data_IF_786165768118
#
_entry.id   IF_786165768118
#
_cell.length_a   1.000
_cell.length_b   1.000
_cell.length_c   1.000
_cell.angle_alpha   90.00
_cell.angle_beta   90.00
_cell.angle_gamma   90.00
#
_symmetry.space_group_name_H-M   'P 1'
#
loop_
_entity.id
_entity.type
_entity.pdbx_description
1 polymer ?
#
# COMPACT_ATOMS: atom_id res chain seq x y z
N UNK A 1 14.08 -11.65 20.81
CA UNK A 1 13.79 -11.49 19.43
C UNK A 1 15.24 -11.61 18.71
N UNK A 2 15.05 -12.36 17.45
CA UNK A 2 16.17 -11.74 16.37
C UNK A 2 16.27 -10.60 15.90
N UNK A 3 17.32 -10.09 16.23
CA UNK A 3 17.29 -8.56 15.02
C UNK A 3 16.69 -9.14 13.62
N UNK A 4 15.81 -8.71 12.71
CA UNK A 4 15.35 -9.05 11.36
C UNK A 4 16.40 -8.01 10.70
N UNK A 5 17.33 -9.34 10.09
CA UNK A 5 18.57 -8.58 9.03
C UNK A 5 18.15 -7.40 8.22
N UNK A 6 18.38 -6.51 8.20
CA UNK A 6 18.67 -5.34 7.60
C UNK A 6 18.68 -5.06 6.23
N UNK A 7 17.91 -4.59 5.19
CA UNK A 7 17.78 -5.25 3.70
C UNK A 7 18.27 -3.36 2.99
N UNK A 8 18.88 -3.54 2.00
CA UNK A 8 18.83 -2.92 0.84
C UNK A 8 18.14 -3.49 0.00
N UNK A 9 17.25 -2.54 -0.71
CA UNK A 9 16.27 -3.40 -1.76
C UNK A 9 16.47 -1.91 -3.22
N UNK A 10 16.84 -2.87 -4.31
CA UNK A 10 16.65 -2.03 -5.25
C UNK A 10 15.74 -2.80 -6.30
N UNK A 11 14.65 -1.37 -6.77
CA UNK A 11 13.74 -1.83 -8.12
C UNK A 11 14.30 -1.35 -9.35
N UNK A 12 14.35 -2.64 -9.76
CA UNK A 12 14.88 -2.31 -11.53
C UNK A 12 13.89 -2.46 -12.29
N UNK A 13 13.51 -1.74 -13.39
CA UNK A 13 12.75 -1.95 -14.43
C UNK A 13 13.65 -1.24 -15.79
N UNK A 14 13.50 -2.07 -16.78
CA UNK A 14 13.76 -1.59 -18.21
C UNK A 14 12.93 -2.27 -19.63
N UNK A 15 13.06 -1.87 -21.05
CA UNK A 15 13.22 -2.76 -21.57
C UNK A 15 13.93 -4.01 -21.62
N UNK A 16 13.47 -5.37 -21.81
CA UNK A 16 14.07 -6.88 -21.61
C UNK A 16 15.09 -6.69 -22.88
N UNK A 17 15.90 -7.22 -22.81
CA UNK A 17 17.49 -7.52 -23.44
C UNK A 17 18.08 -8.13 -22.69
N UNK A 18 19.15 -8.68 -23.30
CA UNK A 18 20.49 -10.05 -22.73
C UNK A 18 21.19 -9.16 -21.67
N UNK A 19 21.56 -9.33 -20.86
CA UNK A 19 22.56 -9.20 -19.87
C UNK A 19 22.10 -8.54 -18.43
N UNK A 20 20.82 -7.90 -18.57
CA UNK A 20 20.64 -7.03 -17.89
C UNK A 20 21.33 -8.00 -15.97
N UNK A 21 20.56 -8.92 -15.79
CA UNK A 21 20.56 -9.68 -14.66
C UNK A 21 22.49 -9.68 -14.51
N UNK A 22 22.85 -10.02 -15.75
CA UNK A 22 24.42 -10.47 -15.38
C UNK A 22 25.35 -8.70 -14.98
N UNK A 23 25.19 -7.72 -15.61
CA UNK A 23 25.46 -6.21 -15.20
C UNK A 23 25.41 -5.82 -13.97
N UNK A 24 24.29 -6.15 -13.89
CA UNK A 24 23.86 -5.63 -12.21
C UNK A 24 23.77 -6.81 -10.95
N UNK A 25 24.07 -7.77 -10.94
CA UNK A 25 24.32 -8.68 -9.98
C UNK A 25 25.99 -8.46 -10.41
N UNK A 26 26.66 -8.58 -11.29
CA UNK A 26 28.51 -8.47 -11.56
C UNK A 26 28.54 -6.54 -10.83
N UNK A 27 27.73 -5.19 -11.14
CA UNK A 27 28.14 -4.55 -9.88
C UNK A 27 27.98 -4.33 -9.18
N UNK A 28 27.34 -4.99 -7.81
CA UNK A 28 26.92 -5.28 -6.90
C UNK A 28 28.13 -6.37 -6.43
N UNK A 29 28.56 -7.31 -6.71
CA UNK A 29 29.90 -8.14 -6.73
C UNK A 29 31.02 -7.78 -6.45
N UNK A 30 31.37 -6.60 -7.47
CA UNK A 30 32.15 -5.51 -7.72
C UNK A 30 32.55 -4.83 -6.08
N UNK A 31 31.47 -4.50 -5.84
CA UNK A 31 31.15 -4.06 -4.44
C UNK A 31 31.14 -4.41 -3.08
N UNK A 32 31.43 -5.58 -3.27
CA UNK A 32 31.44 -6.33 -1.94
C UNK A 32 30.13 -6.60 -1.45
N UNK A 33 28.81 -6.38 -1.73
CA UNK A 33 27.54 -6.67 -1.92
C UNK A 33 27.29 -7.82 -1.44
N UNK A 34 26.62 -8.65 -0.63
CA UNK A 34 25.83 -9.90 -0.85
C UNK A 34 24.74 -9.63 -1.18
N UNK A 35 24.15 -10.40 -2.19
CA UNK A 35 22.51 -10.73 -2.30
C UNK A 35 22.26 -11.64 -1.95
N UNK A 36 21.61 -11.27 -1.11
CA UNK A 36 20.28 -12.00 -0.49
C UNK A 36 19.01 -12.68 -1.00
N UNK A 37 18.12 -11.73 -1.92
CA UNK A 37 16.79 -12.75 -2.54
C UNK A 37 17.19 -11.58 -4.26
N UNK A 38 17.06 -12.27 -5.03
CA UNK A 38 16.70 -11.51 -6.33
C UNK A 38 15.11 -12.24 -7.00
N UNK A 39 14.58 -11.19 -7.68
CA UNK A 39 13.07 -11.81 -8.18
C UNK A 39 13.05 -11.15 -9.77
N UNK A 40 12.58 -11.51 -10.45
CA UNK A 40 13.15 -11.00 -11.87
C UNK A 40 11.69 -11.54 -12.70
N UNK A 41 11.37 -10.46 -13.20
CA UNK A 41 9.83 -10.96 -14.35
C UNK A 41 10.08 -9.86 -15.65
N UNK A 42 9.64 -11.00 -16.55
CA UNK A 42 9.46 -10.50 -17.77
C UNK A 42 8.32 -10.06 -18.19
N UNK A 43 7.77 -9.26 -18.73
CA UNK A 43 5.99 -9.23 -19.13
C UNK A 43 6.48 -9.27 -21.06
N UNK A 44 6.50 -10.29 -21.43
CA UNK A 44 6.30 -10.55 -23.01
C UNK A 44 5.63 -9.43 -23.46
N UNK A 45 4.58 -9.29 -23.07
CA UNK A 45 3.41 -8.59 -23.81
C UNK A 45 4.03 -7.18 -24.51
N UNK A 46 4.56 -6.28 -23.34
CA UNK A 46 5.07 -4.75 -22.91
C UNK A 46 6.67 -5.14 -23.65
N UNK A 47 7.08 -6.03 -23.24
CA UNK A 47 8.73 -5.93 -23.41
C UNK A 47 9.56 -5.37 -22.18
N UNK A 48 8.89 -5.86 -21.35
CA UNK A 48 9.86 -4.79 -20.17
C UNK A 48 9.53 -5.87 -19.14
N UNK A 49 11.09 -5.54 -18.55
CA UNK A 49 12.32 -6.68 -17.31
C UNK A 49 11.99 -5.73 -15.98
N UNK A 50 11.48 -6.47 -15.36
CA UNK A 50 11.37 -5.92 -14.05
C UNK A 50 12.34 -6.68 -12.75
N UNK A 51 12.99 -6.08 -11.76
CA UNK A 51 14.18 -6.92 -10.82
C UNK A 51 14.18 -6.31 -9.57
N UNK A 52 13.58 -7.22 -8.67
CA UNK A 52 14.29 -6.87 -7.06
C UNK A 52 14.96 -7.38 -6.69
N UNK A 53 15.80 -6.76 -5.84
CA UNK A 53 16.97 -7.30 -5.40
C UNK A 53 17.00 -6.49 -3.80
N UNK A 54 17.31 -7.77 -3.25
CA UNK A 54 18.06 -7.48 -1.97
C UNK A 54 19.04 -7.53 -1.20
N UNK A 55 19.92 -6.69 -1.02
CA UNK A 55 21.05 -6.84 -0.49
C UNK A 55 21.59 -6.81 1.05
N UNK A 56 22.39 -7.05 1.41
CA UNK A 56 22.58 -7.12 3.01
C UNK A 56 22.81 -6.37 3.40
N UNK A 57 22.08 -5.21 4.47
CA UNK A 57 22.74 -3.96 4.57
C UNK A 57 24.24 -3.92 5.58
N UNK A 58 24.98 -4.74 6.15
CA UNK A 58 26.04 -5.06 6.58
C UNK A 58 26.81 -4.80 5.73
N UNK A 59 26.86 -4.90 4.23
CA UNK A 59 28.07 -4.82 3.66
C UNK A 59 27.65 -3.08 3.00
N UNK A 60 26.86 -2.11 3.06
CA UNK A 60 27.50 -1.23 3.42
C UNK A 60 28.41 -0.23 3.65
N UNK A 61 29.34 0.19 3.27
CA UNK A 61 30.30 0.23 3.34
C UNK A 61 30.97 1.76 3.45
N UNK A 62 29.51 2.49 2.49
CA UNK A 62 29.62 4.26 2.50
C UNK A 62 28.31 4.92 3.05
N UNK A 63 27.92 6.24 2.23
CA UNK A 63 27.22 6.25 3.06
C UNK A 63 25.88 6.27 1.78
N UNK A 64 24.38 6.05 2.27
CA UNK A 64 23.70 5.86 1.60
C UNK A 64 23.20 6.72 0.20
N UNK A 65 23.44 8.03 0.18
CA UNK A 65 23.56 8.84 -0.89
C UNK A 65 25.06 8.33 -1.87
N UNK A 66 25.79 8.19 -1.56
CA UNK A 66 26.96 7.61 -2.59
C UNK A 66 26.23 6.42 -3.10
N UNK A 67 26.05 5.69 -2.71
CA UNK A 67 25.61 3.72 -2.90
C UNK A 67 24.50 4.28 -4.35
N UNK A 68 23.81 5.29 -3.73
CA UNK A 68 22.15 5.71 -5.01
C UNK A 68 23.06 6.68 -5.59
N UNK A 69 24.08 7.78 -6.07
CA UNK A 69 24.66 8.49 -6.98
C UNK A 69 25.63 7.52 -7.55
N UNK A 70 26.41 6.50 -6.84
CA UNK A 70 27.27 5.57 -8.04
C UNK A 70 26.14 4.73 -8.47
N UNK A 71 24.92 4.38 -8.33
CA UNK A 71 24.13 2.89 -8.62
C UNK A 71 23.27 3.81 -10.20
N UNK A 72 23.18 5.52 -9.67
CA UNK A 72 23.12 6.21 -10.43
C UNK A 72 23.52 6.07 -11.96
N UNK A 73 24.82 6.21 -11.64
CA UNK A 73 25.75 6.24 -13.11
C UNK A 73 25.97 4.93 -13.84
N UNK A 74 25.35 4.03 -13.45
CA UNK A 74 25.40 2.75 -14.07
C UNK A 74 24.14 2.11 -14.14
N UNK A 75 22.88 2.99 -14.24
CA UNK A 75 21.83 2.93 -14.57
C UNK A 75 21.76 3.87 -15.27
N UNK A 76 22.21 4.69 -15.79
CA UNK A 76 22.42 5.69 -16.78
C UNK A 76 22.96 4.93 -18.03
N UNK A 77 24.46 4.33 -17.88
CA UNK A 77 24.80 3.64 -18.83
C UNK A 77 23.92 2.22 -19.32
N UNK A 78 22.74 1.79 -18.45
CA UNK A 78 21.98 0.38 -18.75
C UNK A 78 20.71 1.20 -18.83
N UNK A 79 20.05 2.44 -19.01
CA UNK A 79 18.81 3.03 -19.50
C UNK A 79 18.25 2.17 -18.39
N UNK A 80 18.45 1.94 -17.39
CA UNK A 80 17.65 1.45 -16.16
C UNK A 80 16.83 2.46 -15.27
N UNK A 81 15.60 2.45 -14.92
CA UNK A 81 14.74 3.36 -14.14
C UNK A 81 14.68 2.14 -13.09
N UNK A 82 15.11 2.92 -12.11
CA UNK A 82 15.50 2.66 -10.42
C UNK A 82 14.82 3.38 -9.26
N UNK A 83 14.47 2.10 -8.08
CA UNK A 83 14.20 3.00 -6.62
C UNK A 83 15.15 2.15 -5.70
N UNK A 84 15.50 2.96 -5.03
CA UNK A 84 16.43 2.04 -3.66
C UNK A 84 15.86 2.37 -2.52
N UNK A 85 15.32 1.30 -1.45
CA UNK A 85 14.49 1.39 -0.23
C UNK A 85 15.28 0.46 0.34
N UNK A 86 15.27 1.00 2.05
CA UNK A 86 16.47 0.72 2.65
C UNK A 86 15.03 0.27 4.13
N UNK A 87 14.95 -1.13 4.52
CA UNK A 87 14.15 -2.13 4.99
C UNK A 87 14.40 -1.37 6.98
N UNK A 88 15.22 -0.66 6.72
CA UNK A 88 15.29 0.54 8.42
C UNK A 88 14.31 1.52 8.65
N UNK A 89 14.43 2.15 7.16
CA UNK A 89 12.95 2.83 7.29
C UNK A 89 11.61 2.52 7.90
N UNK A 90 11.09 4.07 8.48
CA UNK A 90 10.01 3.47 9.24
C UNK A 90 9.22 4.38 8.31
N UNK A 91 8.00 3.67 7.44
CA UNK A 91 6.95 4.78 6.58
C UNK A 91 6.23 5.23 8.00
N UNK A 92 5.53 6.32 7.61
CA UNK A 92 4.58 7.06 8.54
C UNK A 92 3.62 7.34 7.46
N UNK A 93 2.29 6.43 8.00
CA UNK A 93 1.45 5.64 7.70
C UNK A 93 -0.05 6.76 8.13
N UNK A 94 -0.39 7.72 7.50
CA UNK A 94 -2.19 8.37 7.87
C UNK A 94 -2.88 7.16 7.28
N UNK A 95 -3.99 7.12 8.72
CA UNK A 95 -4.99 5.97 7.64
C UNK A 95 -6.37 7.10 7.92
N UNK A 96 -7.36 7.12 6.75
CA UNK A 96 -8.21 7.99 6.66
C UNK A 96 -9.51 6.67 7.11
N UNK A 97 -10.22 6.76 7.78
CA UNK A 97 -11.64 5.69 7.97
C UNK A 97 -13.11 6.56 7.88
N UNK A 98 -14.12 6.09 7.92
CA UNK A 98 -15.49 6.85 8.44
C UNK A 98 -16.13 6.31 9.50
N UNK A 99 -17.23 5.17 9.18
CA UNK A 99 -17.86 4.43 10.13
C UNK A 99 -17.11 2.85 10.80
N UNK A 100 -16.65 2.16 9.96
CA UNK A 100 -16.34 1.07 9.86
C UNK A 100 -14.98 1.09 10.47
N UNK A 101 -15.01 -0.16 11.97
CA UNK A 101 -13.55 -0.29 12.48
C UNK A 101 -12.81 -1.16 12.58
N UNK A 102 -13.39 -1.87 11.46
CA UNK A 102 -12.62 -3.04 11.62
C UNK A 102 -11.08 -3.12 11.45
N UNK A 103 -11.11 -2.13 9.67
CA UNK A 103 -9.52 -2.25 9.08
C UNK A 103 -8.48 -1.24 10.06
N UNK A 104 -9.12 -0.17 10.79
CA UNK A 104 -8.57 0.76 11.60
C UNK A 104 -8.21 -0.36 12.79
N UNK A 105 -8.96 -0.94 13.22
CA UNK A 105 -8.37 -1.76 14.54
C UNK A 105 -7.35 -2.98 13.95
N UNK A 106 -7.22 -4.02 12.75
CA UNK A 106 -6.37 -4.60 12.27
C UNK A 106 -5.36 -3.78 11.99
N UNK A 107 -5.15 -2.62 11.37
CA UNK A 107 -4.01 -1.81 10.62
C UNK A 107 -3.25 -1.51 12.29
N UNK A 108 -3.76 -1.17 13.50
CA UNK A 108 -2.83 -0.64 14.67
C UNK A 108 -2.97 -2.01 15.38
N UNK A 109 -3.59 -2.95 15.71
CA UNK A 109 -3.13 -4.27 16.19
C UNK A 109 -1.88 -5.40 15.60
N UNK A 110 -1.40 -4.86 13.91
CA UNK A 110 -0.65 -5.57 13.30
C UNK A 110 0.88 -4.38 13.86
N UNK A 111 0.50 -3.49 13.43
CA UNK A 111 1.58 -2.30 13.56
C UNK A 111 2.07 -2.51 14.74
N UNK A 112 1.82 -3.08 16.04
CA UNK A 112 1.89 -2.70 17.71
C UNK A 112 2.23 -4.03 17.82
N UNK A 113 2.57 -5.44 16.83
CA UNK A 113 3.05 -6.79 17.16
C UNK A 113 3.64 -6.48 16.48
N UNK A 114 4.32 -5.43 15.56
CA UNK A 114 5.51 -5.38 15.08
C UNK A 114 5.07 -6.24 13.34
N UNK A 115 4.13 -6.51 13.00
CA UNK A 115 4.02 -7.18 11.60
C UNK A 115 3.96 -5.86 10.23
N UNK A 116 3.56 -4.63 10.54
CA UNK A 116 3.83 -3.81 10.01
C UNK A 116 4.99 -2.32 10.30
N UNK A 117 6.17 -2.58 9.83
CA UNK A 117 7.10 -1.93 9.94
C UNK A 117 6.75 -0.31 9.60
N UNK A 118 5.72 0.29 10.76
CA UNK A 118 5.74 1.59 10.22
C UNK A 118 4.98 2.43 11.29
N UNK A 119 4.83 4.11 11.50
CA UNK A 119 4.66 4.70 12.44
C UNK A 119 2.90 4.88 12.08
N UNK A 120 2.14 5.31 12.65
CA UNK A 120 0.90 5.87 12.42
C UNK A 120 0.79 7.41 13.43
N UNK A 121 1.45 8.18 12.84
CA UNK A 121 1.04 9.86 13.46
C UNK A 121 -0.22 9.83 13.20
N UNK A 122 -1.07 9.93 12.84
CA UNK A 122 -2.30 10.15 12.57
C UNK A 122 -3.42 9.27 12.10
N UNK A 123 -4.99 9.82 12.87
CA UNK A 123 -6.03 9.06 12.05
C UNK A 123 -6.16 10.04 11.51
N UNK A 124 -7.60 10.45 10.35
CA UNK A 124 -8.49 11.47 10.10
C UNK A 124 -9.64 10.75 9.49
N UNK A 125 -10.86 11.61 9.84
CA UNK A 125 -11.79 11.07 9.63
C UNK A 125 -12.94 11.91 9.22
N UNK A 126 -14.23 11.66 8.45
CA UNK A 126 -15.15 12.74 8.29
C UNK A 126 -16.99 12.15 9.22
N UNK A 127 -16.24 10.93 10.23
CA UNK A 127 -16.77 11.24 11.42
C UNK A 127 -16.32 10.75 12.50
N UNK A 128 -17.27 11.16 14.04
CA UNK A 128 -16.70 11.35 15.25
C UNK A 128 -16.24 9.69 15.71
N UNK A 129 -17.13 8.59 14.94
CA UNK A 129 -17.39 7.45 16.01
C UNK A 129 -16.20 7.11 15.90
N UNK A 130 -14.82 6.56 15.65
CA UNK A 130 -14.18 5.94 15.59
C UNK A 130 -12.80 6.54 16.73
N UNK A 131 -12.93 8.13 17.06
CA UNK A 131 -12.69 8.62 17.65
C UNK A 131 -11.78 8.03 19.18
N UNK A 132 -12.49 7.44 19.64
CA UNK A 132 -12.07 6.32 20.84
C UNK A 132 -11.61 5.08 20.56
N UNK A 133 -11.66 5.14 19.32
CA UNK A 133 -10.48 3.83 19.29
C UNK A 133 -9.23 4.35 19.05
N UNK A 134 -8.74 5.45 18.38
CA UNK A 134 -8.04 6.57 18.05
C UNK A 134 -6.91 6.91 19.75
N UNK A 135 -8.27 7.20 20.37
CA UNK A 135 -7.08 7.83 21.60
C UNK A 135 -7.07 6.86 22.96
N UNK A 136 -7.73 5.41 22.65
CA UNK A 136 -7.02 4.28 23.26
C UNK A 136 -6.10 3.73 22.84
N UNK A 137 -5.43 4.03 21.92
CA UNK A 137 -3.99 3.53 21.26
C UNK A 137 -3.04 5.20 21.19
N UNK A 138 -3.72 5.82 21.64
CA UNK A 138 -2.55 7.47 21.65
C UNK A 138 -2.73 7.92 20.42
N UNK A 139 -3.22 7.76 19.75
CA UNK A 139 -3.20 8.26 18.07
C UNK A 139 -3.58 9.47 17.77
N UNK A 140 -3.08 10.64 17.52
CA UNK A 140 -3.79 11.84 17.59
C UNK A 140 -5.11 11.59 15.65
N UNK A 141 -6.26 12.16 16.59
CA UNK A 141 -7.33 12.04 15.72
C UNK A 141 -8.09 13.14 15.39
N UNK A 142 -8.12 13.50 13.66
CA UNK A 142 -8.94 14.10 13.38
C UNK A 142 -10.02 14.22 12.71
N UNK A 143 -11.12 15.01 13.58
CA UNK A 143 -12.46 14.61 12.58
C UNK A 143 -12.52 15.99 11.80
N UNK A 144 -12.53 15.76 10.91
CA UNK A 144 -12.99 16.53 9.11
C UNK A 144 -14.62 16.20 8.90
N UNK A 145 -15.30 16.91 9.52
CA UNK A 145 -16.76 16.46 8.55
C UNK A 145 -16.90 17.07 6.98
N UNK A 146 -17.24 16.72 6.24
CA UNK A 146 -17.41 16.96 4.43
C UNK A 146 -19.24 16.81 4.09
N UNK A 147 -19.39 17.85 3.41
CA UNK A 147 -20.67 17.85 2.96
C UNK A 147 -20.11 18.07 0.76
N UNK A 148 -20.84 17.96 -0.05
CA UNK A 148 -20.53 18.52 -1.41
C UNK A 148 -20.03 19.87 -1.46
N UNK A 149 -20.35 20.82 -0.67
CA UNK A 149 -19.91 22.42 -0.74
C UNK A 149 -19.13 22.71 0.52
N UNK A 150 -18.35 21.76 1.24
CA UNK A 150 -17.00 21.83 1.97
C UNK A 150 -16.51 20.67 1.20
N UNK A 151 -16.08 20.53 0.48
CA UNK A 151 -15.01 18.85 0.15
C UNK A 151 -14.09 19.61 -0.47
N UNK A 152 -13.56 20.78 -1.27
CA UNK A 152 -12.38 21.23 -1.35
C UNK A 152 -11.67 21.69 -0.42
N UNK A 153 -12.31 22.38 0.45
CA UNK A 153 -11.98 23.05 2.21
C UNK A 153 -11.27 21.88 3.04
N UNK A 154 -12.13 20.76 2.94
CA UNK A 154 -11.89 19.84 3.90
C UNK A 154 -10.39 18.88 3.35
N UNK A 155 -10.38 18.86 1.67
CA UNK A 155 -9.43 17.84 1.42
C UNK A 155 -8.31 19.22 1.63
N UNK A 156 -8.17 19.75 1.18
CA UNK A 156 -7.34 21.37 1.93
C UNK A 156 -6.45 21.10 3.36
N UNK A 157 -7.53 20.75 3.96
CA UNK A 157 -7.05 20.31 5.34
C UNK A 157 -6.28 19.27 5.42
N UNK A 158 -7.31 17.82 5.01
CA UNK A 158 -6.59 16.88 4.72
C UNK A 158 -4.78 16.94 4.51
N UNK A 159 -4.86 17.59 3.40
CA UNK A 159 -3.18 17.63 2.76
C UNK A 159 -2.40 18.23 3.76
N UNK A 160 -2.69 19.55 4.60
CA UNK A 160 -1.72 20.18 5.33
C UNK A 160 -1.82 19.49 6.68
N UNK A 161 -2.57 18.49 6.85
CA UNK A 161 -2.61 17.61 8.18
C UNK A 161 -0.95 16.74 7.43
N UNK A 162 -1.42 15.99 6.22
CA UNK A 162 -0.39 14.61 5.91
C UNK A 162 0.88 15.42 5.57
N UNK A 163 0.93 16.23 4.91
CA UNK A 163 2.31 17.35 5.32
C UNK A 163 2.93 17.86 6.37
N UNK A 164 2.28 18.37 7.02
CA UNK A 164 2.60 18.65 8.91
C UNK A 164 3.21 17.61 9.09
N UNK A 165 2.71 15.87 9.22
CA UNK A 165 3.20 14.94 9.99
C UNK A 165 3.83 14.13 9.20
N UNK A 166 4.23 14.30 8.02
CA UNK A 166 5.78 13.83 7.32
C UNK A 166 5.11 12.90 6.65
N UNK A 167 4.19 12.40 6.21
CA UNK A 167 3.37 11.17 5.81
C UNK A 167 3.91 10.82 4.71
N UNK A 168 4.34 9.65 4.44
CA UNK A 168 4.68 8.69 3.34
C UNK A 168 3.52 7.51 2.64
N UNK A 169 2.81 7.43 3.13
CA UNK A 169 1.78 6.76 2.58
C UNK A 169 0.18 7.26 3.54
N UNK A 170 -0.82 6.97 2.85
CA UNK A 170 -2.40 7.47 3.36
C UNK A 170 -2.90 5.71 2.80
N UNK A 171 -3.40 5.41 3.57
CA UNK A 171 -4.50 4.05 3.49
C UNK A 171 -5.93 4.38 4.28
N UNK A 172 -6.87 4.27 3.02
CA UNK A 172 -8.07 4.77 2.84
C UNK A 172 -9.01 3.42 3.75
N UNK A 173 -8.70 3.10 5.02
CA UNK A 173 -9.55 2.12 5.59
C UNK A 173 -11.22 2.49 5.63
N UNK A 174 -11.75 2.07 4.83
CA UNK A 174 -13.09 2.34 5.01
C UNK A 174 -13.57 3.98 4.81
N UNK A 175 -12.45 4.28 4.04
CA UNK A 175 -13.00 6.33 3.91
C UNK A 175 -14.00 6.13 3.11
N UNK A 176 -15.02 6.35 3.05
CA UNK A 176 -16.36 6.36 2.28
C UNK A 176 -16.56 7.57 1.22
N UNK A 177 -15.01 8.47 0.92
CA UNK A 177 -15.30 9.87 0.18
C UNK A 177 -14.23 9.44 -1.31
N UNK A 178 -15.02 10.09 -1.78
CA UNK A 178 -14.36 10.02 -3.15
C UNK A 178 -13.51 11.03 -3.16
N UNK A 179 -12.04 10.84 -3.47
CA UNK A 179 -10.80 11.70 -3.38
C UNK A 179 -10.77 12.33 -4.75
N UNK A 180 -10.34 13.82 -4.94
CA UNK A 180 -10.21 14.68 -6.11
C UNK A 180 -9.29 13.70 -6.69
N UNK A 181 -9.12 14.38 -8.32
CA UNK A 181 -7.88 14.43 -9.44
C UNK A 181 -7.23 14.88 -8.53
N UNK A 182 -7.19 16.13 -8.29
CA UNK A 182 -5.52 16.55 -7.57
C UNK A 182 -5.13 16.18 -6.55
N UNK A 183 -6.36 15.52 -5.63
CA UNK A 183 -5.46 14.56 -4.53
C UNK A 183 -4.92 13.26 -4.95
N UNK A 184 -4.97 12.79 -6.04
CA UNK A 184 -4.70 11.53 -6.35
C UNK A 184 -4.01 11.85 -7.05
N UNK A 185 -3.39 12.98 -7.47
CA UNK A 185 -2.29 13.56 -8.79
C UNK A 185 -0.77 13.54 -7.19
N UNK A 186 -1.19 14.12 -6.52
CA UNK A 186 -0.39 14.68 -5.00
C UNK A 186 0.37 13.66 -4.91
N UNK A 187 -0.63 12.65 -4.69
CA UNK A 187 -0.40 11.10 -4.02
C UNK A 187 -0.36 10.28 -4.57
N UNK A 188 -0.10 10.29 -5.57
CA UNK A 188 0.08 8.89 -7.05
C UNK A 188 0.96 7.80 -5.99
N UNK A 189 0.44 6.47 -6.73
CA UNK A 189 1.26 5.26 -5.59
C UNK A 189 1.40 5.56 -4.33
N UNK A 190 1.13 6.88 -3.60
CA UNK A 190 1.09 6.37 -2.23
C UNK A 190 -0.18 6.49 -1.74
N UNK A 191 -1.76 5.92 -1.86
CA UNK A 191 -2.69 6.04 -1.58
C UNK A 191 -3.40 4.30 -2.14
N UNK A 192 -3.41 3.80 -0.76
CA UNK A 192 -4.20 2.40 -0.60
C UNK A 192 -5.17 2.89 -0.18
N UNK A 193 -6.10 1.90 -1.03
CA UNK A 193 -7.56 1.42 -0.71
C UNK A 193 -7.96 0.36 -0.69
N UNK A 194 -9.01 -0.38 0.17
CA UNK A 194 -9.75 -1.41 0.85
C UNK A 194 -11.40 -0.92 -0.64
N UNK A 195 -11.30 -1.64 -1.45
CA UNK A 195 -12.18 -1.76 -1.59
C UNK A 195 -13.12 -3.20 -1.62
N UNK A 196 -14.62 -3.03 -0.89
CA UNK A 196 -15.43 -4.37 -0.36
C UNK A 196 -16.03 -4.77 -1.17
N UNK A 197 -15.45 -5.31 -2.33
CA UNK A 197 -15.88 -6.30 -3.42
C UNK A 197 -14.30 -6.82 -4.38
N UNK A 198 -14.50 -8.07 -4.84
CA UNK A 198 -13.80 -8.50 -5.60
C UNK A 198 -13.42 -8.02 -7.34
N UNK A 199 -12.85 -6.75 -7.33
CA UNK A 199 -12.56 -6.31 -8.68
C UNK A 199 -12.29 -6.92 -9.89
N UNK A 200 -12.51 -6.91 -10.89
CA UNK A 200 -13.28 -5.47 -11.63
C UNK A 200 -14.79 -6.01 -11.35
N UNK A 201 -15.40 -6.95 -10.76
CA UNK A 201 -16.56 -7.19 -10.16
C UNK A 201 -17.04 -6.29 -8.97
N UNK A 202 -18.52 -6.30 -9.46
CA UNK A 202 -19.27 -5.19 -8.13
C UNK A 202 -18.64 -3.93 -7.83
N UNK A 203 -17.52 -2.79 -9.23
CA UNK A 203 -17.26 -2.11 -8.72
C UNK A 203 -18.71 -1.31 -8.33
N UNK A 204 -17.80 0.12 -6.96
CA UNK A 204 -19.17 1.32 -6.45
C UNK A 204 -19.88 0.28 -5.41
N UNK A 205 -20.97 1.36 -5.01
CA UNK A 205 -21.61 0.99 -3.77
C UNK A 205 -22.43 -0.35 -3.79
N UNK A 206 -22.61 -0.23 -2.31
CA UNK A 206 -23.02 -1.72 -1.89
C UNK A 206 -22.90 -3.17 -2.27
N UNK A 207 -21.44 -3.58 -2.62
CA UNK A 207 -21.34 -4.65 -3.60
C UNK A 207 -21.79 -6.13 -2.85
N UNK A 208 -21.87 -6.04 -2.03
CA UNK A 208 -22.32 -6.94 -0.92
C UNK A 208 -24.11 -7.79 -0.77
N UNK A 209 -24.81 -6.17 -1.03
CA UNK A 209 -26.38 -6.22 -1.51
C UNK A 209 -26.31 -6.74 -3.16
N UNK A 210 -25.35 -6.37 -3.71
CA UNK A 210 -25.37 -6.66 -5.49
C UNK A 210 -25.03 -8.20 -5.21
N UNK A 211 -24.27 -8.54 -4.28
CA UNK A 211 -23.42 -9.80 -4.68
C UNK A 211 -25.24 -10.92 -4.21
N UNK A 212 -25.50 -10.63 -3.09
CA UNK A 212 -26.70 -11.07 -2.69
C UNK A 212 -27.99 -11.43 -3.73
N UNK A 213 -28.13 -10.48 -4.19
CA UNK A 213 -29.20 -10.08 -5.65
C UNK A 213 -28.77 -10.51 -6.35
N UNK A 214 -27.02 -11.12 -6.86
CA UNK A 214 -27.05 -12.12 -8.14
C UNK A 214 -26.70 -13.63 -7.38
N UNK A 215 -26.85 -14.15 -6.20
CA UNK A 215 -26.80 -14.93 -5.86
C UNK A 215 -25.51 -15.60 -6.38
N UNK A 216 -24.35 -14.74 -5.93
CA UNK A 216 -23.10 -15.29 -5.97
C UNK A 216 -22.59 -16.23 -4.99
N UNK A 217 -21.84 -17.21 -5.32
CA UNK A 217 -21.26 -18.38 -3.80
C UNK A 217 -19.67 -17.97 -3.69
N UNK A 218 -18.97 -16.86 -4.20
CA UNK A 218 -18.46 -15.98 -3.49
C UNK A 218 -18.18 -14.47 -3.17
N UNK A 219 -17.54 -13.86 -2.26
CA UNK A 219 -17.47 -12.50 -1.97
C UNK A 219 -15.72 -12.47 -2.21
N UNK A 220 -15.57 -11.14 -2.03
CA UNK A 220 -14.02 -11.03 -1.75
C UNK A 220 -14.03 -9.60 -1.87
N UNK A 221 -12.19 -9.10 -1.38
CA UNK A 221 -12.12 -7.56 -1.11
C UNK A 221 -10.98 -7.20 -2.27
N UNK A 222 -10.25 -6.19 -2.48
CA UNK A 222 -9.14 -5.41 -3.14
C UNK A 222 -8.97 -4.90 -2.93
N UNK A 223 -7.66 -4.83 -2.22
CA UNK A 223 -6.49 -3.98 -1.83
C UNK A 223 -5.86 -2.99 -3.30
N UNK A 224 -6.23 -2.07 -3.73
CA UNK A 224 -5.36 -1.28 -4.89
C UNK A 224 -4.88 0.19 -4.33
N UNK A 225 -4.08 0.48 -5.62
CA UNK A 225 -3.53 2.16 -5.61
C UNK A 225 -5.09 2.87 -5.90
N UNK A 226 -5.03 4.19 -5.14
CA UNK A 226 -6.17 4.88 -5.36
C UNK A 226 -5.94 5.35 -6.83
N UNK A 227 -6.41 5.59 -8.07
CA UNK A 227 -6.51 6.42 -9.25
C UNK A 227 -7.71 7.25 -9.40
N UNK A 228 -8.07 8.18 -10.17
CA UNK A 228 -8.63 9.47 -11.15
C UNK A 228 -10.03 8.38 -11.01
N UNK A 229 -10.02 7.17 -11.77
CA UNK A 229 -11.29 6.58 -11.79
C UNK A 229 -11.24 5.77 -10.77
N UNK A 230 -12.59 5.22 -10.12
CA UNK A 230 -13.23 5.06 -8.92
C UNK A 230 -13.02 3.75 -9.07
N UNK A 231 -12.13 2.84 -8.12
CA UNK A 231 -11.78 1.57 -8.31
C UNK A 231 -10.55 0.90 -9.53
N UNK A 232 -10.49 1.52 -9.73
CA UNK A 232 -9.60 1.02 -11.23
C UNK A 232 -8.44 1.24 -11.07
N UNK A 233 -7.42 2.01 -10.18
CA UNK A 233 -6.31 1.61 -10.00
C UNK A 233 -5.97 0.43 -9.86
N UNK A 234 -4.48 0.36 -9.93
CA UNK A 234 -3.32 -1.00 -9.76
C UNK A 234 -3.87 -1.74 -9.06
N UNK A 235 -4.59 -3.12 -8.71
CA UNK A 235 -4.57 -4.33 -7.56
C UNK A 235 -2.56 -4.60 -6.93
N UNK A 236 -3.18 -4.34 -5.71
CA UNK A 236 -2.29 -4.95 -4.79
C UNK A 236 -2.63 -6.34 -4.41
N UNK A 237 -3.73 -6.29 -3.90
CA UNK A 237 -4.24 -7.85 -3.37
C UNK A 237 -5.42 -8.04 -3.32
N UNK A 238 -6.07 -9.37 -3.36
CA UNK A 238 -7.45 -9.56 -3.51
C UNK A 238 -7.60 -10.93 -2.88
N UNK A 239 -8.44 -11.31 -2.47
CA UNK A 239 -8.84 -12.38 -1.21
C UNK A 239 -10.21 -12.96 -1.52
N UNK A 240 -11.03 -13.89 -1.88
CA UNK A 240 -12.16 -14.11 -1.74
C UNK A 240 -12.70 -15.17 -0.69
N UNK A 241 -14.01 -15.01 -0.26
CA UNK A 241 -14.29 -16.40 1.03
C UNK A 241 -15.55 -16.82 -0.06
N UNK A 242 -16.12 -18.14 0.20
CA UNK A 242 -17.22 -18.66 -0.25
C UNK A 242 -18.34 -18.70 0.91
N UNK A 243 -19.50 -18.02 0.11
CA UNK A 243 -21.10 -18.06 0.80
C UNK A 243 -22.09 -18.73 0.75
N UNK A 244 -22.70 -19.03 1.10
CA UNK A 244 -24.10 -19.73 1.07
C UNK A 244 -24.99 -19.09 0.61
N UNK A 245 -26.26 -19.80 0.80
CA UNK A 245 -27.94 -19.35 0.79
C UNK A 245 -28.57 -19.01 2.20
N UNK A 246 -27.65 -19.11 2.97
CA UNK A 246 -28.44 -18.73 4.54
C UNK A 246 -28.17 -17.62 4.72
N UNK A 247 -27.06 -16.73 4.07
CA UNK A 247 -26.16 -15.77 4.53
C UNK A 247 -27.01 -14.47 3.67
N UNK A 248 -28.18 -13.89 4.70
CA UNK A 248 -28.61 -12.23 4.03
C UNK A 248 -27.39 -11.40 3.75
N UNK A 249 -27.55 -10.50 3.43
CA UNK A 249 -26.94 -9.12 2.89
C UNK A 249 -25.84 -8.43 4.06
N UNK A 250 -26.81 -9.18 5.54
CA UNK A 250 -26.02 -8.72 6.65
C UNK A 250 -24.83 -9.40 6.92
N UNK A 251 -25.38 -10.40 7.19
CA UNK A 251 -24.55 -11.79 7.16
C UNK A 251 -22.69 -11.74 6.06
N UNK A 252 -23.29 -11.50 4.60
CA UNK A 252 -22.23 -11.13 3.87
C UNK A 252 -21.11 -10.23 3.87
N UNK A 253 -21.53 -9.07 4.60
CA UNK A 253 -21.05 -8.36 5.03
C UNK A 253 -19.88 -8.87 6.26
N UNK A 254 -20.97 -9.30 6.89
CA UNK A 254 -20.16 -9.34 8.40
C UNK A 254 -18.54 -10.65 8.17
N UNK A 255 -18.57 -11.37 7.20
CA UNK A 255 -17.87 -12.18 6.39
C UNK A 255 -17.01 -11.60 5.83
N UNK A 256 -17.69 -10.62 5.15
CA UNK A 256 -16.60 -9.52 3.80
C UNK A 256 -15.47 -9.03 5.04
N UNK A 257 -16.04 -8.93 6.03
CA UNK A 257 -14.87 -7.83 7.16
C UNK A 257 -13.72 -8.64 7.40
N UNK A 258 -13.68 -9.70 7.54
CA UNK A 258 -12.87 -10.76 7.57
C UNK A 258 -11.87 -10.50 6.49
N UNK A 259 -12.72 -10.62 5.30
CA UNK A 259 -11.98 -10.56 4.32
C UNK A 259 -10.97 -8.94 3.82
N UNK A 260 -11.91 -8.05 3.90
CA UNK A 260 -11.22 -6.91 4.18
C UNK A 260 -10.68 -6.24 5.09
N UNK A 261 -10.10 -6.81 6.41
CA UNK A 261 -9.05 -6.65 7.22
C UNK A 261 -7.80 -7.46 6.79
N UNK A 262 -8.12 -8.72 6.24
CA UNK A 262 -6.61 -9.37 5.60
C UNK A 262 -6.06 -8.85 4.29
N UNK A 263 -7.04 -8.33 3.39
CA UNK A 263 -6.54 -8.03 2.01
C UNK A 263 -6.08 -6.68 2.65
N UNK A 264 -6.42 -5.56 3.04
CA UNK A 264 -5.69 -4.25 3.07
C UNK A 264 -4.47 -4.24 4.03
N UNK A 265 -4.52 -5.27 5.25
CA UNK A 265 -3.41 -5.68 5.77
C UNK A 265 -2.17 -6.23 5.15
N UNK A 266 -2.33 -7.40 4.09
CA UNK A 266 -1.45 -8.04 2.97
C UNK A 266 -0.93 -6.72 2.31
N UNK A 267 -1.74 -5.89 1.62
CA UNK A 267 -1.38 -5.30 0.67
C UNK A 267 -0.57 -3.67 0.88
N UNK A 268 -0.89 -3.13 2.52
CA UNK A 268 -0.23 -2.69 3.02
C UNK A 268 1.58 -2.89 3.19
N UNK A 269 1.07 -4.36 3.96
CA UNK A 269 2.78 -4.76 4.04
C UNK A 269 3.70 -5.34 3.45
N UNK A 270 2.70 -5.00 1.94
CA UNK A 270 3.58 -5.28 0.34
C UNK A 270 4.14 -4.14 -0.45
N UNK A 271 3.20 -2.84 0.24
CA UNK A 271 3.75 -1.28 -0.01
C UNK A 271 5.09 -1.19 0.62
N UNK A 272 5.17 -1.76 1.90
CA UNK A 272 5.83 -0.95 2.95
C UNK A 272 7.29 -1.90 2.74
N UNK A 273 7.06 -3.18 2.21
CA UNK A 273 8.17 -3.99 2.14
C UNK A 273 8.79 -3.81 0.30
N UNK A 274 8.72 -2.53 -0.22
CA UNK A 274 8.62 -2.33 -1.45
C UNK A 274 8.39 -3.73 -2.44
N UNK A 275 7.68 -4.84 -2.39
CA UNK A 275 7.08 -5.42 -3.18
C UNK A 275 6.11 -5.66 -4.23
N UNK A 276 5.59 -4.19 -4.49
CA UNK A 276 4.92 -3.91 -5.48
C UNK A 276 5.52 -3.48 -6.79
#
# INVERSE_FOLDING_TARGET
MASKQKKIIFLIQCEDRKGILSATSTWFYQRSYNILHCQQHTDNTEGRYFMRIELDMADLKTTRTQLEEDFSLFAEEYNLSWECHYSDYRYRMAILVSKASHCLYDLIARKDEGDLQCDIPLIISNHPDLEIIANQFRIPFYYLPVTPETKVEQEMKVRTLLKRFDVDVVVLARYMQILSSDFIDEWQGKIINIHHGFLPAFQGANPYRRAYERGVKMIGATAHYASKDLDQGPIIEQDVVRVNHELGPAGLRDVGKDVERRVLAKGVQAHLESRI
#
